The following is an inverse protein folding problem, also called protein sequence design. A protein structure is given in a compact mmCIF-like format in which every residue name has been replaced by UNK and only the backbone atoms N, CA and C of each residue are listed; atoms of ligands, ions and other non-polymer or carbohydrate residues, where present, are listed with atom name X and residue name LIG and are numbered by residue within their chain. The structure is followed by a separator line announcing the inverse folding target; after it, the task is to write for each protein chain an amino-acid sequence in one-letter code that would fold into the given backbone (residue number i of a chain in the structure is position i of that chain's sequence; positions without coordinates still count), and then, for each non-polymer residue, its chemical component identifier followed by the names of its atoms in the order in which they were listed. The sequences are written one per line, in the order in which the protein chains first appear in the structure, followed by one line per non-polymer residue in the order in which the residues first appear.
data_IF_142551744591
#
_entry.id   IF_142551744591
#
_cell.length_a   1.000
_cell.length_b   1.000
_cell.length_c   1.000
_cell.angle_alpha   90.00
_cell.angle_beta   90.00
_cell.angle_gamma   90.00
#
_symmetry.space_group_name_H-M   'P 1'
#
loop_
_entity.id
_entity.type
_entity.pdbx_description
1 polymer ?
#
# COMPACT_ATOMS: atom_id res chain seq x y z
N UNK A 1 -9.31 13.67 19.41
CA UNK A 1 -8.50 14.12 19.20
C UNK A 1 -7.88 13.33 18.21
N UNK A 2 -7.65 14.16 17.20
CA UNK A 2 -6.65 13.54 16.17
C UNK A 2 -4.94 13.90 15.62
N UNK A 3 -4.23 13.10 16.00
CA UNK A 3 -2.84 13.16 15.48
C UNK A 3 -2.39 13.16 14.27
N UNK A 4 -3.46 12.90 13.52
CA UNK A 4 -3.19 13.67 12.20
C UNK A 4 -3.27 15.10 11.84
N UNK A 5 -4.17 15.66 12.08
CA UNK A 5 -4.66 16.70 11.86
C UNK A 5 -4.62 17.94 12.81
N UNK A 6 -4.47 17.77 14.24
CA UNK A 6 -4.28 18.47 15.73
C UNK A 6 -5.81 18.66 15.99
N UNK A 7 -6.42 18.38 15.63
CA UNK A 7 -8.16 18.71 16.06
C UNK A 7 -9.31 17.79 16.60
N UNK A 8 -9.92 18.43 17.35
CA UNK A 8 -11.01 17.49 18.23
C UNK A 8 -12.26 17.77 17.18
N UNK A 9 -12.33 15.54 17.13
CA UNK A 9 -13.56 14.99 16.28
C UNK A 9 -14.48 14.51 17.41
N UNK A 10 -15.52 14.43 16.91
CA UNK A 10 -17.04 14.00 17.92
C UNK A 10 -16.51 11.93 17.64
N UNK A 11 -16.58 11.18 18.66
CA UNK A 11 -17.07 9.50 18.26
C UNK A 11 -17.17 8.91 17.16
N UNK A 12 -18.17 9.53 16.74
CA UNK A 12 -19.14 9.00 15.37
C UNK A 12 -18.19 9.65 14.39
N UNK A 13 -17.68 10.62 14.16
CA UNK A 13 -16.82 10.79 13.76
C UNK A 13 -15.23 9.99 12.74
N UNK A 14 -14.61 9.50 14.32
CA UNK A 14 -13.83 8.81 14.47
C UNK A 14 -14.15 7.29 13.93
N UNK A 15 -15.16 6.97 14.30
CA UNK A 15 -16.13 5.42 13.72
C UNK A 15 -16.46 5.75 12.30
N UNK A 16 -16.80 6.83 11.78
CA UNK A 16 -16.96 7.02 10.29
C UNK A 16 -15.31 6.82 9.40
N UNK A 17 -14.76 7.13 10.29
CA UNK A 17 -13.15 7.34 9.05
C UNK A 17 -12.57 5.82 9.40
N UNK A 18 -13.00 5.02 10.31
CA UNK A 18 -12.58 3.71 10.22
C UNK A 18 -13.57 2.86 9.43
N UNK A 19 -14.50 3.12 9.39
CA UNK A 19 -15.44 2.27 8.52
C UNK A 19 -15.11 1.79 7.18
N UNK A 20 -14.12 2.31 6.05
CA UNK A 20 -13.24 1.96 5.41
C UNK A 20 -12.37 2.42 5.01
N UNK A 21 -11.29 2.47 5.90
CA UNK A 21 -9.97 2.92 6.16
C UNK A 21 -8.86 2.44 4.93
N UNK A 22 -8.06 3.56 4.64
CA UNK A 22 -6.80 2.76 3.73
C UNK A 22 -5.74 2.03 4.68
N UNK A 23 -4.90 0.72 4.37
CA UNK A 23 -3.94 0.45 4.82
C UNK A 23 -2.75 0.31 4.37
N UNK A 24 -1.52 1.02 5.08
CA UNK A 24 -0.32 0.93 4.86
C UNK A 24 0.35 0.10 5.43
N UNK A 25 1.57 -0.81 4.64
CA UNK A 25 1.96 -1.91 5.32
C UNK A 25 3.55 -1.45 4.69
N UNK A 26 4.31 -1.65 5.42
CA UNK A 26 5.68 -1.56 5.25
C UNK A 26 6.15 -2.57 5.81
N UNK A 27 7.21 -3.27 5.09
CA UNK A 27 8.28 -4.38 4.96
C UNK A 27 9.39 -4.03 4.72
N UNK A 28 10.28 -4.47 6.00
CA UNK A 28 11.86 -4.25 6.22
C UNK A 28 12.49 -5.20 7.34
N UNK A 29 12.54 -6.45 6.57
CA UNK A 29 12.96 -7.83 7.84
C UNK A 29 11.31 -7.58 8.66
N UNK A 30 11.04 -6.88 9.49
CA UNK A 30 9.58 -7.35 9.88
C UNK A 30 8.31 -6.18 9.48
N UNK A 31 7.25 -7.03 9.20
CA UNK A 31 6.03 -5.89 9.08
C UNK A 31 5.65 -4.83 9.93
N UNK A 32 5.17 -3.98 9.54
CA UNK A 32 4.08 -2.80 10.34
C UNK A 32 3.90 -2.32 9.63
N UNK A 33 2.24 -2.52 9.91
CA UNK A 33 1.32 -1.42 9.53
C UNK A 33 0.21 -0.74 10.09
N UNK A 34 -0.11 0.32 9.02
CA UNK A 34 -1.15 1.35 9.73
C UNK A 34 -2.72 1.38 8.98
N UNK A 35 -3.90 1.57 9.44
CA UNK A 35 -5.12 1.90 9.24
C UNK A 35 -4.75 3.23 9.31
N UNK A 36 -5.40 4.13 8.59
CA UNK A 36 -5.81 5.31 8.26
C UNK A 36 -6.85 5.70 6.91
N UNK A 37 -7.71 7.01 7.81
CA UNK A 37 -9.11 7.50 7.79
C UNK A 37 -8.62 8.98 7.13
N UNK A 38 -9.88 10.12 6.43
CA UNK A 38 -9.20 11.29 6.34
C UNK A 38 -8.86 12.12 7.57
N UNK A 39 -9.30 11.37 8.47
CA UNK A 39 -8.74 12.18 10.20
C UNK A 39 -7.63 11.49 10.85
N UNK A 40 -7.78 9.98 11.14
CA UNK A 40 -7.14 9.17 12.05
C UNK A 40 -6.51 8.40 11.85
N UNK A 41 -5.43 8.26 12.04
CA UNK A 41 -4.64 6.73 12.05
C UNK A 41 -4.28 5.93 12.75
N UNK A 42 -3.92 4.83 13.15
CA UNK A 42 -3.49 3.74 14.42
C UNK A 42 -3.23 2.58 14.02
N UNK A 43 -2.32 1.86 14.46
CA UNK A 43 -1.51 0.20 14.39
C UNK A 43 -2.46 -0.43 14.89
N UNK A 44 -1.82 -1.07 15.34
CA UNK A 44 -2.69 -2.55 16.04
C UNK A 44 -2.32 -1.91 17.49
N UNK A 45 -1.63 -1.21 18.16
CA UNK A 45 -1.75 -1.01 19.25
C UNK A 45 -2.29 0.50 19.85
N UNK A 46 -3.14 0.86 18.42
CA UNK A 46 -3.95 2.10 18.76
C UNK A 46 -2.88 3.55 18.51
N UNK A 47 -1.46 3.13 18.04
CA UNK A 47 -0.47 4.16 18.16
C UNK A 47 -0.29 4.81 16.56
N UNK A 48 -0.01 6.19 16.78
CA UNK A 48 0.71 6.29 15.05
C UNK A 48 2.12 6.16 14.99
N UNK A 49 2.97 5.34 14.45
CA UNK A 49 3.64 5.36 14.00
C UNK A 49 4.39 5.89 13.47
N UNK A 50 6.03 6.78 13.96
CA UNK A 50 6.50 7.62 13.02
C UNK A 50 6.70 7.70 11.84
N UNK A 51 7.47 6.21 11.13
CA UNK A 51 7.80 6.16 10.24
C UNK A 51 6.19 6.41 9.17
N UNK A 52 5.15 6.00 9.41
CA UNK A 52 3.85 7.11 8.70
C UNK A 52 4.24 8.28 8.91
N UNK A 53 4.15 8.72 9.93
CA UNK A 53 3.79 10.50 9.74
C UNK A 53 5.53 11.21 8.83
N UNK A 54 6.43 10.44 9.15
CA UNK A 54 7.66 10.90 7.88
C UNK A 54 7.31 10.93 6.92
N UNK A 55 6.08 10.77 6.28
CA UNK A 55 5.26 10.33 4.88
C UNK A 55 5.28 11.49 4.10
N UNK A 56 5.16 12.70 4.94
CA UNK A 56 4.42 13.77 4.78
C UNK A 56 5.10 14.98 5.75
N UNK A 57 4.52 16.12 5.30
CA UNK A 57 4.94 17.39 6.30
C UNK A 57 3.55 17.35 6.91
N UNK A 58 2.37 17.65 6.40
CA UNK A 58 1.19 17.36 7.14
C UNK A 58 0.09 17.41 6.63
N UNK A 59 -0.33 16.45 7.26
CA UNK A 59 -1.71 15.46 7.09
C UNK A 59 -2.77 16.83 6.65
N UNK A 60 -3.00 16.15 5.01
CA UNK A 60 -4.42 16.65 4.75
C UNK A 60 -5.57 15.93 3.93
N UNK A 61 -5.70 14.65 4.43
CA UNK A 61 -6.42 13.46 3.74
C UNK A 61 -5.99 12.86 2.98
N UNK A 62 -6.98 12.02 2.39
CA UNK A 62 -6.42 11.32 1.31
C UNK A 62 -7.23 11.53 -0.12
N UNK A 63 -6.42 11.43 -1.32
CA UNK A 63 -6.94 11.53 -2.38
C UNK A 63 -7.78 10.97 -2.91
N UNK A 64 -9.24 11.37 -3.30
CA UNK A 64 -10.13 10.66 -3.87
C UNK A 64 -9.94 11.14 -5.15
N UNK A 65 -10.02 10.41 -6.72
CA UNK A 65 -10.07 10.36 -7.90
C UNK A 65 -11.33 9.81 -8.54
N UNK A 66 -11.82 10.60 -9.30
CA UNK A 66 -12.95 10.27 -9.60
C UNK A 66 -13.08 9.52 -11.30
N UNK A 67 -13.38 8.32 -11.43
CA UNK A 67 -13.11 8.11 -13.02
C UNK A 67 -14.63 7.86 -13.75
N UNK A 68 -15.37 7.85 -13.45
CA UNK A 68 -16.96 8.03 -14.03
C UNK A 68 -18.36 8.18 -12.82
N UNK A 69 -19.14 8.90 -13.01
CA UNK A 69 -20.50 9.06 -12.70
C UNK A 69 -20.41 9.20 -10.83
N UNK A 70 -19.99 7.92 -9.87
CA UNK A 70 -20.02 7.58 -8.77
C UNK A 70 -18.93 6.79 -8.44
N UNK A 71 -18.46 6.77 -9.61
CA UNK A 71 -16.78 5.86 -9.06
C UNK A 71 -16.28 6.75 -8.66
N UNK A 72 -14.84 5.85 -8.06
CA UNK A 72 -13.43 6.45 -8.23
C UNK A 72 -13.01 5.52 -7.36
N UNK A 73 -11.42 5.80 -6.59
CA UNK A 73 -10.18 5.12 -5.95
C UNK A 73 -9.84 6.46 -5.04
N UNK A 74 -9.06 6.15 -4.35
CA UNK A 74 -8.49 6.78 -3.49
C UNK A 74 -6.78 6.99 -4.14
N UNK A 75 -6.31 7.30 -4.11
CA UNK A 75 -4.37 7.64 -4.95
C UNK A 75 -3.93 8.58 -3.73
N UNK A 76 -3.89 7.94 -2.30
CA UNK A 76 -3.20 8.80 -1.28
C UNK A 76 -1.69 8.69 -1.64
N UNK A 77 -0.83 7.60 -2.32
CA UNK A 77 0.60 7.67 -2.72
C UNK A 77 0.90 9.16 -3.01
N UNK A 78 -0.21 9.97 -3.58
CA UNK A 78 0.31 11.39 -4.36
C UNK A 78 0.39 12.17 -3.26
N UNK A 79 0.19 11.81 -2.11
CA UNK A 79 0.39 13.38 -0.99
C UNK A 79 1.22 12.69 -0.07
N UNK A 80 2.16 11.75 -0.56
CA UNK A 80 3.44 11.24 0.50
C UNK A 80 4.85 12.07 -0.34
N UNK A 81 5.31 11.98 0.20
CA UNK A 81 6.71 13.42 -0.08
C UNK A 81 7.52 12.01 -0.12
N UNK A 82 8.54 11.99 -1.10
CA UNK A 82 9.76 11.94 -1.57
C UNK A 82 9.52 10.17 -1.24
N UNK A 83 8.62 9.60 -1.66
CA UNK A 83 8.65 8.83 -2.63
C UNK A 83 8.45 8.36 -4.46
N UNK A 84 8.54 7.14 -4.58
CA UNK A 84 8.83 6.60 -5.59
C UNK A 84 7.75 5.39 -5.70
N UNK A 85 6.93 5.55 -6.81
CA UNK A 85 6.00 4.66 -6.69
C UNK A 85 6.29 3.13 -8.21
N UNK A 86 6.52 2.01 -7.28
CA UNK A 86 6.74 0.72 -8.37
C UNK A 86 6.26 0.10 -9.21
N UNK A 87 4.81 -0.06 -8.55
CA UNK A 87 3.67 -0.95 -9.26
C UNK A 87 2.90 0.02 -8.73
N UNK A 88 1.33 -0.24 -9.42
CA UNK A 88 0.16 0.21 -9.24
C UNK A 88 -1.17 -0.46 -9.96
N UNK A 89 -1.87 -0.81 -9.04
CA UNK A 89 -2.76 -1.93 -9.74
C UNK A 89 -4.13 -1.89 -9.00
N UNK A 90 -5.45 -2.48 -9.89
CA UNK A 90 -6.50 -2.68 -9.15
C UNK A 90 -6.95 -4.01 -8.96
N UNK A 91 -7.15 -4.85 -7.92
CA UNK A 91 -7.49 -6.09 -7.58
C UNK A 91 -8.90 -6.70 -7.94
N UNK A 92 -9.54 -6.72 -8.97
CA UNK A 92 -10.81 -6.67 -9.83
C UNK A 92 -11.00 -7.80 -11.10
N UNK A 93 -10.98 -8.77 -10.74
CA UNK A 93 -11.44 -9.58 -12.11
C UNK A 93 -11.81 -10.98 -12.12
N UNK A 94 -12.55 -12.10 -13.00
CA UNK A 94 -12.65 -12.99 -13.18
C UNK A 94 -11.71 -13.98 -14.36
N UNK A 95 -11.39 -15.43 -14.30
CA UNK A 95 -10.70 -15.78 -14.47
C UNK A 95 -10.03 -15.71 -16.35
N UNK A 96 -9.12 -14.55 -16.35
CA UNK A 96 -8.44 -14.67 -17.11
C UNK A 96 -7.01 -14.15 -16.87
N UNK A 97 -5.82 -13.82 -17.80
CA UNK A 97 -4.63 -13.21 -17.52
C UNK A 97 -4.54 -12.37 -16.54
N UNK A 98 -5.03 -11.28 -16.05
CA UNK A 98 -5.28 -10.82 -15.00
C UNK A 98 -5.48 -11.58 -13.75
N UNK A 99 -5.80 -13.18 -13.57
CA UNK A 99 -6.03 -13.84 -12.34
C UNK A 99 -4.35 -13.77 -12.32
N UNK A 100 -3.85 -14.61 -13.45
CA UNK A 100 -2.43 -14.81 -13.40
C UNK A 100 -1.14 -13.76 -12.45
N UNK A 101 -1.74 -12.57 -13.40
CA UNK A 101 -0.78 -11.45 -12.56
C UNK A 101 -1.12 -11.23 -11.37
N UNK A 102 -2.27 -11.08 -10.69
CA UNK A 102 -2.74 -11.10 -9.40
C UNK A 102 -2.37 -12.34 -8.71
N UNK A 103 -2.24 -13.21 -8.70
CA UNK A 103 -1.76 -14.54 -8.21
C UNK A 103 -0.30 -14.29 -8.31
N UNK A 104 0.23 -14.11 -8.69
CA UNK A 104 1.90 -13.67 -8.40
C UNK A 104 2.53 -12.48 -8.09
N UNK A 105 1.50 -11.81 -7.90
CA UNK A 105 1.52 -10.26 -7.37
C UNK A 105 1.42 -10.62 -5.33
N UNK A 106 0.47 -11.38 -5.31
CA UNK A 106 -0.32 -11.92 -4.09
C UNK A 106 0.86 -12.44 -3.26
N UNK A 107 1.74 -13.68 -4.15
CA UNK A 107 2.26 -14.50 -3.98
C UNK A 107 3.98 -13.80 -3.49
N UNK A 108 4.09 -12.75 -4.42
CA UNK A 108 5.29 -11.66 -4.13
C UNK A 108 5.39 -11.22 -2.50
N UNK A 109 3.68 -10.36 -2.74
CA UNK A 109 4.01 -9.28 -2.00
C UNK A 109 3.32 -10.72 -0.30
N UNK A 110 2.86 -11.71 -0.38
CA UNK A 110 3.14 -12.82 0.91
C UNK A 110 4.66 -13.19 1.32
N UNK A 111 5.33 -13.95 0.02
CA UNK A 111 6.57 -13.83 0.23
C UNK A 111 7.69 -12.74 0.75
N UNK A 112 7.48 -11.78 0.49
CA UNK A 112 8.16 -10.59 1.37
C UNK A 112 7.36 -10.34 2.78
N UNK A 113 6.23 -10.60 2.99
CA UNK A 113 5.77 -10.46 4.53
C UNK A 113 5.68 -11.29 5.21
N UNK A 114 6.21 -12.78 4.88
CA UNK A 114 6.46 -14.07 5.47
C UNK A 114 8.10 -13.61 5.60
N UNK A 115 9.23 -13.13 4.92
CA UNK A 115 10.38 -13.38 4.97
C UNK A 115 11.10 -14.20 4.09
N UNK A 116 10.36 -15.04 3.72
CA UNK A 116 10.69 -15.79 2.38
C UNK A 116 12.15 -15.37 1.84
N UNK A 117 11.42 -13.96 0.78
CA UNK A 117 12.36 -13.17 0.11
C UNK A 117 12.68 -12.28 1.15
N UNK A 118 14.32 -12.32 1.66
CA UNK A 118 14.75 -10.97 2.38
C UNK A 118 14.66 -9.74 1.80
N UNK A 119 14.27 -8.49 2.70
CA UNK A 119 13.67 -7.60 2.13
C UNK A 119 14.60 -6.38 2.93
N UNK A 120 15.94 -6.22 1.89
CA UNK A 120 17.05 -5.21 2.43
C UNK A 120 16.76 -3.91 2.66
N UNK A 121 15.51 -3.34 2.00
CA UNK A 121 15.32 -2.25 1.70
C UNK A 121 13.95 -1.93 2.04
N UNK A 122 13.31 -1.07 3.18
CA UNK A 122 12.06 -0.70 3.41
C UNK A 122 11.27 -1.01 2.19
N UNK A 123 10.29 -1.21 1.80
CA UNK A 123 8.62 -1.56 0.99
C UNK A 123 7.34 -1.00 1.63
N UNK A 124 6.87 -0.41 0.62
CA UNK A 124 5.05 0.07 1.30
C UNK A 124 4.35 -0.36 0.37
N UNK A 125 3.71 -1.18 0.74
CA UNK A 125 2.19 -1.13 0.13
C UNK A 125 1.45 -1.04 0.71
N UNK A 126 0.32 0.21 -0.46
CA UNK A 126 -0.95 0.74 0.30
C UNK A 126 -2.18 0.28 -0.26
N UNK A 127 -2.97 -0.54 0.46
CA UNK A 127 -4.67 -0.79 0.22
C UNK A 127 -5.46 0.48 0.46
N UNK A 128 -6.25 0.71 -0.48
CA UNK A 128 -7.05 1.15 -0.86
C UNK A 128 -8.97 0.96 -0.87
N UNK A 129 -9.80 1.30 -0.34
CA UNK A 129 -10.98 1.20 -0.89
C UNK A 129 -11.10 1.36 -1.41
N UNK A 130 -11.87 0.94 -3.10
CA UNK A 130 -12.49 1.42 -4.26
C UNK A 130 -14.27 1.85 -4.03
N UNK A 131 -14.71 2.43 -4.87
CA UNK A 131 -15.94 2.96 -4.97
C UNK A 131 -16.86 1.07 -5.38
N UNK A 132 -15.97 0.20 -5.27
CA UNK A 132 -16.87 -1.34 -5.90
C UNK A 132 -16.34 -1.96 -4.29
N UNK A 133 -16.99 -2.30 -3.65
CA UNK A 133 -16.31 -3.23 -2.52
C UNK A 133 -16.13 -4.72 -3.06
N UNK A 134 -16.07 -5.17 -4.13
CA UNK A 134 -15.34 -6.27 -4.05
C UNK A 134 -13.59 -5.85 -5.02
N UNK A 135 -13.01 -4.56 -4.83
CA UNK A 135 -12.19 -4.36 -5.39
C UNK A 135 -11.58 -2.91 -4.32
N UNK A 136 -9.95 -3.81 -3.87
CA UNK A 136 -9.12 -2.71 -3.23
C UNK A 136 -7.81 -2.42 -4.96
N UNK A 137 -7.78 -1.05 -4.25
CA UNK A 137 -6.69 -0.55 -5.20
C UNK A 137 -5.22 -0.51 -4.30
N UNK A 138 -3.81 -0.84 -5.46
CA UNK A 138 -2.78 -1.70 -4.23
C UNK A 138 -1.35 -0.84 -5.40
N UNK A 139 -1.19 -0.22 -4.33
CA UNK A 139 -0.01 0.69 -5.11
C UNK A 139 1.28 0.22 -3.72
N UNK A 140 2.58 0.07 -4.55
CA UNK A 140 4.07 -0.30 -4.36
C UNK A 140 4.92 0.57 -4.12
N UNK A 141 5.34 1.03 -3.35
CA UNK A 141 5.96 2.15 -3.80
C UNK A 141 7.64 2.16 -2.35
N UNK A 142 8.79 2.73 -2.69
CA UNK A 142 9.45 3.01 -1.74
C UNK A 142 10.21 4.51 -1.58
N UNK A 143 10.42 4.59 -0.16
CA UNK A 143 11.55 6.35 -0.65
C UNK A 143 12.30 6.18 -1.82
N UNK A 144 12.34 7.88 -2.20
CA UNK A 144 12.94 8.39 -3.66
C UNK A 144 14.42 7.75 -3.31
N UNK A 145 14.84 8.40 -2.14
CA UNK A 145 16.30 7.94 -2.16
C UNK A 145 17.29 6.15 -1.94
N UNK A 146 15.89 5.38 -2.06
CA UNK A 146 16.39 3.94 -1.97
C UNK A 146 15.45 3.03 -3.64
N UNK A 147 15.15 4.34 -4.22
CA UNK A 147 14.30 3.66 -5.41
C UNK A 147 15.04 2.76 -6.55
N UNK A 148 16.83 3.02 -6.50
CA UNK A 148 17.20 2.84 -6.98
C UNK A 148 17.87 1.46 -6.87
N UNK A 149 18.16 1.36 -5.31
CA UNK A 149 18.50 -0.16 -5.03
C UNK A 149 17.42 -0.94 -4.57
N UNK A 150 16.18 -0.54 -4.35
CA UNK A 150 15.06 -1.55 -4.32
C UNK A 150 15.13 -2.16 -6.35
N UNK A 151 15.05 -1.26 -6.79
CA UNK A 151 14.96 -1.48 -7.93
C UNK A 151 15.81 -2.81 -8.42
N UNK A 152 17.38 -2.47 -7.99
CA UNK A 152 18.63 -2.94 -8.35
C UNK A 152 18.09 -4.90 -7.74
N UNK A 153 17.71 -4.28 -6.42
CA UNK A 153 17.36 -5.74 -5.87
C UNK A 153 16.80 -6.78 -6.48
N UNK A 154 15.01 -5.59 -6.85
CA UNK A 154 13.97 -6.54 -7.70
C UNK A 154 14.70 -6.93 -8.55
N UNK A 155 15.14 -6.87 -9.63
CA UNK A 155 15.48 -7.27 -10.75
C UNK A 155 16.70 -8.73 -10.18
N UNK A 156 17.27 -8.37 -9.49
CA UNK A 156 18.58 -9.85 -9.06
C UNK A 156 17.20 -10.66 -8.50
N UNK A 157 16.29 -10.30 -7.48
CA UNK A 157 15.28 -11.00 -6.96
C UNK A 157 14.23 -11.69 -7.98
N UNK A 158 14.04 -10.93 -8.96
CA UNK A 158 12.89 -11.82 -10.40
C UNK A 158 14.26 -13.04 -11.15
N UNK A 159 15.37 -12.59 -10.75
CA UNK A 159 16.46 -12.99 -11.62
C UNK A 159 16.56 -14.68 -10.98
N UNK A 160 16.39 -14.67 -9.62
CA UNK A 160 16.75 -15.50 -8.51
C UNK A 160 15.54 -16.40 -8.21
N UNK A 161 14.31 -16.13 -8.68
CA UNK A 161 13.21 -16.51 -8.23
C UNK A 161 12.87 -17.28 -9.74
N UNK A 162 13.58 -18.27 -9.78
CA UNK A 162 12.95 -19.52 -10.89
C UNK A 162 11.32 -19.60 -11.02
N UNK A 163 10.66 -18.69 -11.87
CA UNK A 163 9.35 -18.11 -12.34
C UNK A 163 9.24 -19.06 -13.19
N UNK A 164 9.18 -20.53 -13.29
CA UNK A 164 9.12 -21.48 -13.84
C UNK A 164 9.66 -21.33 -15.34
N UNK A 165 10.69 -21.17 -15.94
CA UNK A 165 10.85 -21.17 -17.56
C UNK A 165 9.70 -22.61 -17.70
N UNK A 166 8.96 -22.08 -18.58
CA UNK A 166 8.21 -23.45 -19.45
C UNK A 166 9.27 -23.46 -20.08
N UNK A 167 9.93 -24.82 -19.63
CA UNK A 167 10.40 -25.46 -20.82
C UNK A 167 9.30 -26.39 -21.35
N UNK A 168 9.06 -25.85 -22.66
CA UNK A 168 8.89 -27.08 -23.98
C UNK A 168 9.55 -26.28 -25.23
N UNK A 169 10.24 -27.04 -26.41
CA UNK A 169 10.82 -26.51 -27.38
C UNK A 169 10.42 -26.14 -28.49
#
# INVERSE_FOLDING_TARGET
WSELTDESYCYGCYESDFEAPSQLILIHGDTSKVRFGEYFAQDDDAEVPSWFTELFDKWDGREYVRTDGWRGHYDTEKKFKDIKVIATGWTTGWADETTQRKAKFNQWAESLADGSIPTPYPIYFLSEPTSNVFSASMSVFCKEKDYENVTNWLNEAESSVDFHKKVVN
#
